data_IF_608609460758
#
_entry.id   IF_608609460758
#
_cell.length_a   1.000
_cell.length_b   1.000
_cell.length_c   1.000
_cell.angle_alpha   90.00
_cell.angle_beta   90.00
_cell.angle_gamma   90.00
#
_symmetry.space_group_name_H-M   'P 1'
#
loop_
_entity.id
_entity.type
_entity.pdbx_description
1 polymer ?
#
# COMPACT_ATOMS: atom_id res chain seq x y z
N UNK A 1 31.08 -47.43 4.85
CA UNK A 1 30.03 -48.22 4.26
C UNK A 1 28.83 -48.04 4.82
N UNK A 2 28.20 -46.65 4.03
CA UNK A 2 27.03 -46.83 3.39
C UNK A 2 26.07 -47.95 3.51
N UNK A 3 24.42 -47.52 3.58
CA UNK A 3 24.13 -46.48 2.78
C UNK A 3 22.13 -47.00 3.07
N UNK A 4 21.48 -45.71 3.54
CA UNK A 4 20.30 -46.01 2.95
C UNK A 4 19.33 -44.59 3.47
N UNK A 5 19.31 -43.39 3.18
CA UNK A 5 18.30 -42.46 3.42
C UNK A 5 17.47 -42.61 1.76
N UNK A 6 16.22 -42.51 2.15
CA UNK A 6 15.66 -42.23 0.94
C UNK A 6 15.38 -40.41 0.37
N UNK A 7 15.87 -39.95 -0.36
CA UNK A 7 15.85 -38.68 -0.72
C UNK A 7 14.72 -37.33 -1.26
N UNK A 8 14.43 -36.43 -0.77
CA UNK A 8 13.77 -35.68 -1.45
C UNK A 8 14.37 -35.13 -2.98
N UNK A 9 12.93 -35.01 -3.75
CA UNK A 9 13.83 -34.91 -4.86
C UNK A 9 12.80 -34.09 -5.57
N UNK A 10 13.07 -32.01 -5.44
CA UNK A 10 12.81 -31.20 -6.60
C UNK A 10 12.34 -31.59 -7.87
N UNK A 11 12.03 -31.48 -8.54
CA UNK A 11 11.78 -31.06 -10.16
C UNK A 11 10.74 -30.43 -11.10
N UNK A 12 11.27 -29.46 -11.76
CA UNK A 12 10.17 -28.88 -12.84
C UNK A 12 8.74 -27.88 -13.03
N UNK A 13 10.01 -26.83 -12.90
CA UNK A 13 9.78 -25.71 -14.25
C UNK A 13 8.77 -25.95 -15.73
N UNK A 14 8.90 -24.41 -15.83
CA UNK A 14 8.71 -24.41 -17.80
C UNK A 14 6.87 -24.55 -18.11
N UNK A 15 6.60 -23.20 -18.61
CA UNK A 15 6.44 -22.92 -19.86
C UNK A 15 5.66 -21.55 -19.71
N UNK A 16 6.21 -20.20 -19.94
CA UNK A 16 5.62 -19.52 -21.35
C UNK A 16 6.60 -18.40 -21.98
N UNK A 17 7.28 -17.97 -22.92
CA UNK A 17 7.93 -17.12 -23.40
C UNK A 17 6.78 -16.75 -24.65
N UNK A 18 7.66 -15.12 -25.17
CA UNK A 18 7.49 -14.57 -26.74
C UNK A 18 6.31 -13.64 -26.71
N UNK A 19 6.66 -12.29 -26.74
CA UNK A 19 6.82 -11.71 -28.23
C UNK A 19 6.87 -10.42 -28.34
N UNK A 20 8.63 -9.93 -28.27
CA UNK A 20 8.79 -9.02 -29.04
C UNK A 20 8.76 -9.26 -30.73
N UNK A 21 8.54 -7.39 -31.14
CA UNK A 21 8.57 -7.28 -32.76
C UNK A 21 7.78 -6.99 -33.53
N UNK A 22 7.29 -5.76 -33.61
CA UNK A 22 7.76 -4.96 -34.72
C UNK A 22 7.82 -3.58 -34.80
N UNK A 23 8.98 -3.15 -35.37
CA UNK A 23 9.38 -1.71 -35.34
C UNK A 23 8.45 -0.79 -36.41
N UNK A 24 9.15 0.41 -37.13
CA UNK A 24 8.28 1.15 -37.67
C UNK A 24 8.13 1.49 -38.96
N UNK A 25 7.46 2.10 -39.58
CA UNK A 25 6.80 2.14 -41.01
C UNK A 25 6.15 3.67 -41.24
N UNK A 26 6.93 3.81 -42.47
CA UNK A 26 7.22 5.86 -42.69
C UNK A 26 6.31 6.04 -43.47
N UNK A 27 5.63 7.38 -43.06
CA UNK A 27 5.51 8.85 -44.61
C UNK A 27 4.05 8.41 -44.87
N UNK A 28 3.35 9.59 -45.20
CA UNK A 28 3.48 10.60 -45.79
C UNK A 28 2.04 11.73 -46.24
N UNK A 29 1.40 12.64 -46.85
CA UNK A 29 1.27 13.64 -45.94
C UNK A 29 0.28 14.55 -46.98
N UNK A 30 -0.14 15.98 -46.09
CA UNK A 30 -1.17 17.05 -47.13
C UNK A 30 -2.63 16.70 -46.76
N UNK A 31 -3.23 17.17 -46.28
CA UNK A 31 -3.58 18.80 -46.90
C UNK A 31 -4.93 19.72 -46.11
N UNK A 32 -4.02 20.41 -45.79
CA UNK A 32 -5.63 21.97 -45.54
C UNK A 32 -5.85 22.68 -46.00
N UNK A 33 -6.77 23.76 -46.24
CA UNK A 33 -7.97 23.93 -45.51
C UNK A 33 -9.27 24.43 -46.84
N UNK A 34 -10.30 24.40 -46.26
CA UNK A 34 -10.15 26.20 -45.86
C UNK A 34 -11.54 26.64 -45.13
N UNK A 35 -11.20 28.20 -44.64
CA UNK A 35 -12.23 28.70 -44.01
C UNK A 35 -13.50 29.14 -44.50
N UNK A 36 -14.20 29.19 -43.60
CA UNK A 36 -15.84 30.01 -43.89
C UNK A 36 -16.39 30.65 -42.56
N UNK A 37 -16.43 31.85 -42.50
CA UNK A 37 -16.48 33.04 -41.30
C UNK A 37 -17.90 33.09 -40.95
N UNK A 38 -18.53 33.84 -40.20
CA UNK A 38 -19.78 33.44 -39.24
C UNK A 38 -20.78 34.57 -39.33
N UNK A 39 -21.84 35.47 -38.94
CA UNK A 39 -22.33 35.20 -37.39
C UNK A 39 -24.06 35.13 -37.41
N UNK A 40 -24.76 34.69 -36.48
CA UNK A 40 -25.91 34.45 -35.74
C UNK A 40 -26.03 35.18 -34.42
N UNK A 41 -26.99 35.91 -33.84
CA UNK A 41 -27.16 35.97 -32.73
C UNK A 41 -28.75 35.42 -32.55
N UNK A 42 -29.00 34.91 -31.17
CA UNK A 42 -29.97 35.47 -30.49
C UNK A 42 -30.47 34.20 -29.66
N UNK A 43 -30.21 34.90 -28.06
CA UNK A 43 -30.78 34.48 -26.80
C UNK A 43 -32.37 34.59 -26.89
N UNK A 44 -33.84 34.29 -26.43
CA UNK A 44 -33.73 34.03 -25.19
C UNK A 44 -34.76 33.04 -24.52
N UNK A 45 -34.90 33.54 -23.34
CA UNK A 45 -36.19 33.31 -22.37
C UNK A 45 -35.75 32.15 -21.54
N UNK A 46 -35.64 31.94 -20.16
CA UNK A 46 -35.74 31.04 -19.44
C UNK A 46 -37.58 30.76 -19.34
N UNK A 47 -38.36 29.97 -19.18
CA UNK A 47 -39.23 29.57 -18.58
C UNK A 47 -39.58 28.74 -17.51
N UNK A 48 -39.31 29.25 -16.36
CA UNK A 48 -39.78 27.86 -15.10
C UNK A 48 -41.03 27.93 -15.44
N UNK A 49 -41.78 26.77 -15.99
CA UNK A 49 -42.89 25.62 -16.02
C UNK A 49 -43.02 25.02 -14.82
N UNK A 50 -43.62 25.14 -13.69
CA UNK A 50 -44.18 24.42 -12.90
C UNK A 50 -45.48 23.69 -13.43
N UNK A 51 -45.33 22.44 -13.88
CA UNK A 51 -46.85 21.65 -14.34
C UNK A 51 -46.54 20.75 -13.25
N UNK A 52 -47.85 20.00 -12.69
CA UNK A 52 -48.11 19.26 -11.75
C UNK A 52 -47.55 17.77 -12.75
N UNK A 53 -47.59 16.79 -11.78
CA UNK A 53 -47.44 15.23 -12.07
C UNK A 53 -48.45 14.52 -12.34
N UNK A 54 -48.78 13.77 -12.93
CA UNK A 54 -49.94 13.47 -13.47
C UNK A 54 -49.97 12.19 -12.80
N UNK A 55 -50.96 11.75 -11.72
CA UNK A 55 -51.56 10.30 -10.61
C UNK A 55 -51.44 9.33 -11.98
N UNK A 56 -50.32 8.20 -12.01
CA UNK A 56 -50.21 7.16 -12.24
C UNK A 56 -50.81 5.89 -11.52
N UNK A 57 -51.99 5.23 -12.27
CA UNK A 57 -52.35 4.19 -11.48
C UNK A 57 -51.44 2.96 -11.76
N UNK A 58 -52.23 1.72 -11.03
CA UNK A 58 -51.05 0.89 -10.69
C UNK A 58 -51.14 -0.07 -11.79
N UNK A 59 -49.81 0.01 -12.63
CA UNK A 59 -49.75 -0.84 -13.84
C UNK A 59 -48.63 -0.25 -15.19
N UNK A 60 -48.44 0.95 -14.76
CA UNK A 60 -47.65 2.28 -15.27
C UNK A 60 -45.90 1.67 -15.97
N UNK A 61 -46.03 0.62 -16.77
CA UNK A 61 -44.38 0.64 -17.24
C UNK A 61 -43.97 1.79 -17.81
N UNK A 62 -43.08 2.71 -17.43
CA UNK A 62 -42.39 3.78 -17.92
C UNK A 62 -41.53 3.39 -19.53
N UNK A 63 -42.17 3.39 -20.75
CA UNK A 63 -40.84 2.26 -21.24
C UNK A 63 -39.97 3.38 -21.61
N UNK A 64 -38.84 3.17 -21.51
CA UNK A 64 -37.40 3.26 -21.90
C UNK A 64 -37.41 4.69 -23.11
N UNK A 65 -36.47 5.31 -22.91
CA UNK A 65 -35.70 5.63 -23.81
C UNK A 65 -34.26 5.22 -23.97
N UNK A 66 -33.93 4.90 -24.80
CA UNK A 66 -32.04 4.63 -24.66
C UNK A 66 -31.44 6.00 -25.21
N UNK A 67 -31.68 6.83 -24.38
CA UNK A 67 -30.29 7.88 -24.46
C UNK A 67 -29.15 7.19 -23.98
N UNK A 68 -28.02 7.32 -25.24
CA UNK A 68 -26.36 7.30 -24.89
C UNK A 68 -26.02 8.20 -23.35
N UNK A 69 -24.96 7.61 -22.91
CA UNK A 69 -24.46 8.35 -21.75
C UNK A 69 -23.80 9.45 -22.19
N UNK A 70 -24.11 10.56 -21.69
CA UNK A 70 -23.44 11.80 -21.83
C UNK A 70 -21.80 11.56 -22.52
N UNK A 71 -21.46 12.28 -23.25
CA UNK A 71 -19.56 12.10 -24.07
C UNK A 71 -18.95 11.89 -23.09
N UNK A 72 -18.10 10.89 -23.20
CA UNK A 72 -16.85 10.92 -21.79
C UNK A 72 -17.28 10.40 -20.76
N UNK A 73 -18.63 9.82 -20.61
CA UNK A 73 -18.86 8.93 -19.17
C UNK A 73 -19.12 7.95 -19.39
N UNK A 74 -18.94 6.84 -18.12
CA UNK A 74 -19.16 5.69 -17.80
C UNK A 74 -20.43 5.27 -17.44
N UNK A 75 -21.55 4.60 -18.26
CA UNK A 75 -23.06 4.21 -17.01
C UNK A 75 -22.72 2.96 -16.13
N UNK A 76 -22.82 3.67 -14.72
CA UNK A 76 -22.64 2.40 -13.47
C UNK A 76 -24.43 2.02 -13.48
N UNK A 77 -24.48 0.72 -13.39
CA UNK A 77 -25.63 0.37 -12.61
C UNK A 77 -26.10 0.01 -11.61
N UNK A 78 -27.28 0.66 -10.86
CA UNK A 78 -27.50 0.04 -9.17
C UNK A 78 -29.02 -0.24 -9.27
N UNK A 79 -29.14 -1.09 -8.33
CA UNK A 79 -30.56 -1.73 -8.23
C UNK A 79 -31.20 -1.60 -6.54
N UNK A 80 -31.65 -1.24 -6.41
CA UNK A 80 -32.76 -0.38 -5.05
C UNK A 80 -34.19 -0.89 -4.90
N UNK A 81 -33.94 -1.29 -3.58
CA UNK A 81 -35.22 -1.53 -3.16
C UNK A 81 -36.08 -1.03 -1.93
N UNK A 82 -37.08 -0.63 -1.89
CA UNK A 82 -37.75 0.37 -0.43
C UNK A 82 -38.95 0.06 -0.52
N UNK A 83 -39.69 0.67 0.73
CA UNK A 83 -40.43 0.89 0.43
C UNK A 83 -41.69 2.26 0.04
N UNK A 84 -40.90 2.77 -0.60
CA UNK A 84 -41.19 3.64 -1.77
C UNK A 84 -40.21 4.46 -2.43
N UNK A 85 -40.44 4.97 -3.32
CA UNK A 85 -39.34 5.57 -4.57
C UNK A 85 -38.33 5.82 -4.12
N UNK A 86 -38.28 6.89 -2.69
CA UNK A 86 -37.70 7.35 -2.39
C UNK A 86 -36.41 7.18 -1.60
N UNK A 87 -36.87 6.45 -1.14
CA UNK A 87 -35.71 4.93 -0.42
C UNK A 87 -34.94 4.05 -1.71
N UNK A 88 -35.89 3.74 -2.23
CA UNK A 88 -35.44 2.61 -3.34
C UNK A 88 -34.28 3.23 -4.39
N UNK A 89 -34.57 4.62 -4.63
CA UNK A 89 -33.57 5.05 -5.47
C UNK A 89 -32.00 5.94 -4.55
N UNK A 90 -32.64 6.30 -3.16
CA UNK A 90 -31.20 6.59 -2.18
C UNK A 90 -30.56 5.23 -2.30
N UNK A 91 -30.77 3.76 -1.96
CA UNK A 91 -30.14 2.38 -2.29
C UNK A 91 -29.88 2.34 -3.28
N UNK A 92 -30.17 2.12 -4.68
CA UNK A 92 -30.01 2.10 -5.85
C UNK A 92 -28.87 3.02 -6.33
N UNK A 93 -28.85 3.99 -5.66
CA UNK A 93 -27.82 5.01 -5.82
C UNK A 93 -26.55 5.08 -5.10
N UNK A 94 -26.48 4.46 -4.25
CA UNK A 94 -25.72 3.95 -3.40
C UNK A 94 -24.68 2.72 -3.83
N UNK A 95 -25.09 1.57 -4.33
CA UNK A 95 -25.00 0.84 -4.73
C UNK A 95 -24.54 1.06 -6.07
N UNK A 96 -24.94 1.93 -7.00
CA UNK A 96 -24.37 2.84 -8.06
C UNK A 96 -23.05 3.06 -7.81
N UNK A 97 -22.89 4.41 -6.68
CA UNK A 97 -21.57 4.53 -6.66
C UNK A 97 -20.68 3.73 -5.83
N UNK A 98 -20.87 2.61 -5.20
CA UNK A 98 -19.97 1.95 -4.61
C UNK A 98 -19.28 0.64 -5.56
N UNK A 99 -20.68 0.40 -6.82
CA UNK A 99 -19.70 -0.64 -8.12
C UNK A 99 -18.66 0.47 -8.56
N UNK A 100 -19.51 2.12 -8.92
CA UNK A 100 -18.25 2.49 -9.74
C UNK A 100 -16.98 2.82 -8.69
N UNK A 101 -16.87 2.91 -7.70
CA UNK A 101 -15.86 2.91 -6.77
C UNK A 101 -14.74 1.59 -7.26
N UNK A 102 -15.69 0.39 -6.54
CA UNK A 102 -14.84 -0.81 -6.98
C UNK A 102 -14.34 -0.98 -8.28
N UNK A 103 -14.65 -0.96 -9.12
CA UNK A 103 -14.16 -0.50 -10.84
C UNK A 103 -13.37 0.24 -11.18
N UNK A 104 -13.17 1.22 -10.44
CA UNK A 104 -11.79 2.32 -10.20
C UNK A 104 -10.98 1.30 -9.36
N UNK A 105 -11.20 1.04 -8.19
CA UNK A 105 -10.09 0.29 -7.24
C UNK A 105 -9.28 -0.70 -8.44
N UNK A 106 -10.54 -1.48 -8.75
CA UNK A 106 -9.86 -3.00 -9.44
C UNK A 106 -9.16 -2.12 -10.83
N UNK A 107 -9.07 -1.26 -11.99
CA UNK A 107 -8.62 -0.70 -12.96
C UNK A 107 -7.58 0.03 -11.87
N UNK A 108 -7.24 0.44 -11.00
CA UNK A 108 -6.16 1.48 -10.56
C UNK A 108 -5.06 0.46 -10.31
N UNK A 109 -5.51 -0.20 -9.27
CA UNK A 109 -4.56 -2.08 -9.04
C UNK A 109 -4.08 -2.15 -9.74
N UNK A 110 -4.81 -2.83 -10.31
CA UNK A 110 -4.19 -3.97 -11.73
C UNK A 110 -2.79 -3.28 -12.45
N UNK A 111 -3.12 -1.81 -12.70
CA UNK A 111 -2.07 -0.73 -14.15
C UNK A 111 -1.14 -0.61 -12.52
N UNK A 112 -1.21 -0.13 -11.34
CA UNK A 112 -0.12 0.16 -10.47
C UNK A 112 0.59 -1.24 -10.02
N UNK A 113 0.27 -2.52 -10.31
CA UNK A 113 1.06 -3.99 -10.40
C UNK A 113 1.78 -3.90 -11.73
N UNK A 114 1.28 -3.83 -12.61
CA UNK A 114 1.95 -3.72 -14.06
C UNK A 114 2.60 -2.98 -14.18
N UNK A 115 2.90 -1.57 -13.90
CA UNK A 115 4.09 -0.66 -13.96
C UNK A 115 4.99 -0.91 -13.24
N UNK A 116 5.04 -1.52 -11.77
CA UNK A 116 5.76 -1.95 -10.40
C UNK A 116 6.65 -3.41 -11.11
N UNK A 117 5.98 -4.24 -11.44
CA UNK A 117 6.49 -6.03 -11.38
C UNK A 117 7.30 -5.78 -12.89
N UNK A 118 7.08 -5.44 -13.58
CA UNK A 118 8.30 -4.99 -15.12
C UNK A 118 9.83 -4.16 -14.19
N UNK A 119 9.63 -4.00 -12.45
CA UNK A 119 10.77 -2.99 -12.36
C UNK A 119 11.58 -3.73 -10.85
N UNK A 120 11.00 -4.96 -10.68
CA UNK A 120 11.69 -6.07 -9.97
C UNK A 120 11.55 -6.12 -8.29
N UNK A 121 10.83 -5.08 -7.88
CA UNK A 121 10.25 -5.45 -6.43
C UNK A 121 8.80 -5.06 -5.89
N UNK A 122 8.25 -6.39 -5.18
CA UNK A 122 7.13 -6.28 -5.67
C UNK A 122 6.80 -5.85 -3.90
N UNK A 123 4.95 -5.13 -4.17
CA UNK A 123 4.23 -4.73 -2.86
C UNK A 123 3.98 -3.31 -2.54
N UNK A 124 3.49 -2.49 -3.09
CA UNK A 124 2.47 -1.42 -2.12
C UNK A 124 1.30 -2.02 -1.98
N UNK A 125 0.91 -1.41 -0.88
CA UNK A 125 -0.66 -1.61 -0.70
C UNK A 125 -1.29 0.03 -0.71
N UNK A 126 -1.43 -0.07 -1.72
CA UNK A 126 -2.47 0.95 -2.04
C UNK A 126 -3.71 1.31 -1.50
N UNK A 127 -3.99 2.28 -0.38
CA UNK A 127 -4.80 2.91 0.38
C UNK A 127 -5.94 1.77 0.29
N UNK A 128 -6.42 1.64 1.53
CA UNK A 128 -7.73 0.96 1.43
C UNK A 128 -9.11 1.83 0.34
N UNK A 129 -10.33 0.51 0.23
CA UNK A 129 -11.15 0.39 -0.10
C UNK A 129 -12.26 2.30 -0.27
N UNK A 130 -11.69 2.25 1.27
CA UNK A 130 -12.69 3.33 1.90
C UNK A 130 -12.17 5.27 0.91
N UNK A 131 -11.28 5.25 0.83
CA UNK A 131 -10.50 6.39 0.04
C UNK A 131 -11.00 6.46 -1.66
N UNK A 132 -11.80 5.66 -2.06
CA UNK A 132 -12.17 5.45 -3.47
C UNK A 132 -13.66 5.71 -3.60
N UNK A 133 -14.41 6.03 -2.73
CA UNK A 133 -15.50 6.08 -2.30
C UNK A 133 -15.77 7.69 -2.71
N UNK A 134 -14.78 8.55 -1.93
CA UNK A 134 -14.53 9.81 -1.65
C UNK A 134 -14.66 10.91 -3.45
N UNK A 135 -13.85 9.83 -4.23
CA UNK A 135 -13.65 10.52 -5.95
C UNK A 135 -14.35 10.69 -6.71
N UNK A 136 -15.85 9.95 -6.68
CA UNK A 136 -16.75 10.15 -7.67
C UNK A 136 -17.56 11.21 -7.79
N UNK A 137 -16.77 12.73 -8.01
CA UNK A 137 -17.65 13.86 -8.38
C UNK A 137 -17.70 14.28 -9.70
N UNK A 138 -19.27 15.01 -9.78
CA UNK A 138 -19.80 15.39 -10.76
C UNK A 138 -20.39 14.29 -11.47
N UNK A 139 -20.92 13.30 -11.01
CA UNK A 139 -22.08 11.79 -11.44
C UNK A 139 -22.86 12.36 -11.35
N UNK A 140 -24.01 12.33 -12.61
CA UNK A 140 -25.49 12.21 -12.55
C UNK A 140 -26.17 11.11 -13.20
N UNK A 141 -27.49 10.92 -12.57
CA UNK A 141 -28.07 9.79 -12.22
C UNK A 141 -29.33 10.05 -13.52
N UNK A 142 -29.63 8.39 -13.97
CA UNK A 142 -30.76 8.80 -14.69
C UNK A 142 -31.72 7.17 -14.17
N UNK A 143 -33.31 7.31 -13.89
CA UNK A 143 -33.90 6.03 -13.69
C UNK A 143 -34.12 5.05 -15.16
N UNK A 144 -33.98 3.86 -14.80
CA UNK A 144 -33.66 3.51 -15.91
C UNK A 144 -34.91 2.36 -16.38
N UNK A 145 -35.56 2.01 -14.61
CA UNK A 145 -36.77 0.91 -14.32
C UNK A 145 -37.24 1.18 -12.82
N UNK A 146 -38.51 1.37 -12.76
CA UNK A 146 -39.28 1.46 -11.91
C UNK A 146 -40.79 0.89 -11.58
N UNK A 147 -40.16 -0.29 -10.42
CA UNK A 147 -41.45 -1.05 -11.10
C UNK A 147 -41.54 -1.51 -8.55
N UNK A 148 -43.46 -1.85 -9.19
CA UNK A 148 -43.63 -1.95 -7.41
C UNK A 148 -43.94 -3.78 -7.63
N UNK A 149 -43.19 -4.48 -6.54
CA UNK A 149 -43.21 -5.66 -6.58
C UNK A 149 -43.29 -6.14 -5.14
N UNK A 150 -44.40 -6.77 -4.88
CA UNK A 150 -44.74 -7.38 -4.02
C UNK A 150 -44.84 -6.43 -2.71
N UNK A 151 -45.48 -5.20 -3.13
CA UNK A 151 -45.51 -4.33 -2.10
C UNK A 151 -44.22 -3.51 -1.55
N UNK A 152 -43.08 -3.46 -2.33
CA UNK A 152 -42.04 -2.83 -1.97
C UNK A 152 -41.49 -2.21 -3.94
N UNK A 153 -41.14 -0.76 -3.69
CA UNK A 153 -40.64 -0.35 -5.04
C UNK A 153 -38.97 -1.04 -5.48
N UNK A 154 -39.09 -1.39 -6.38
CA UNK A 154 -37.39 -2.07 -6.93
C UNK A 154 -37.10 -0.47 -7.94
N UNK A 155 -36.21 -0.30 -7.65
CA UNK A 155 -35.46 1.03 -9.03
C UNK A 155 -34.32 0.75 -9.43
N UNK A 156 -34.05 0.78 -10.60
CA UNK A 156 -32.92 0.38 -11.49
C UNK A 156 -32.67 1.71 -12.23
N UNK A 157 -31.31 2.54 -11.83
CA UNK A 157 -30.84 3.86 -12.02
C UNK A 157 -29.32 3.20 -12.89
N UNK A 158 -28.81 4.32 -14.06
CA UNK A 158 -27.46 4.46 -14.44
C UNK A 158 -26.90 5.90 -13.62
N UNK A 159 -25.94 5.57 -13.14
CA UNK A 159 -25.09 6.61 -12.83
C UNK A 159 -24.16 7.01 -13.92
N UNK A 160 -23.91 8.50 -14.88
CA UNK A 160 -23.36 8.54 -15.57
C UNK A 160 -21.43 9.39 -14.92
N UNK A 161 -20.71 8.44 -14.68
CA UNK A 161 -19.47 8.78 -14.14
C UNK A 161 -18.03 9.43 -15.26
N UNK A 162 -17.67 10.66 -15.05
CA UNK A 162 -16.47 10.49 -15.94
C UNK A 162 -15.44 9.62 -15.82
N UNK A 163 -15.26 9.41 -17.25
CA UNK A 163 -14.21 8.07 -17.60
C UNK A 163 -13.12 7.95 -16.93
N UNK A 164 -12.82 9.27 -16.67
CA UNK A 164 -11.02 9.77 -16.30
C UNK A 164 -11.27 9.04 -14.64
N UNK A 165 -12.41 9.29 -13.84
CA UNK A 165 -12.53 9.04 -12.47
C UNK A 165 -12.83 7.51 -12.39
N UNK A 166 -13.21 6.99 -13.91
CA UNK A 166 -13.06 5.39 -13.58
C UNK A 166 -12.08 4.09 -13.90
N UNK A 167 -11.77 5.02 -15.13
CA UNK A 167 -10.42 4.16 -15.86
C UNK A 167 -9.29 4.99 -16.33
N UNK A 168 -8.49 5.81 -15.47
CA UNK A 168 -8.15 7.13 -15.12
C UNK A 168 -6.90 6.48 -16.27
N UNK A 169 -6.09 5.20 -16.03
CA UNK A 169 -5.16 5.05 -17.11
C UNK A 169 -5.32 4.69 -18.31
N UNK A 170 -6.76 4.41 -19.11
CA UNK A 170 -7.15 4.18 -20.41
C UNK A 170 -7.22 5.74 -20.91
N UNK A 171 -7.48 6.55 -20.18
CA UNK A 171 -7.91 8.30 -20.50
C UNK A 171 -6.16 8.69 -20.78
N UNK A 172 -5.43 8.30 -19.62
CA UNK A 172 -4.28 8.89 -19.56
C UNK A 172 -3.12 8.01 -21.00
N UNK A 173 -3.06 6.85 -21.46
CA UNK A 173 -3.14 6.12 -22.53
C UNK A 173 -3.22 6.76 -23.93
N UNK A 174 -4.84 7.27 -24.38
CA UNK A 174 -5.48 8.17 -25.53
C UNK A 174 -4.76 9.27 -25.37
N UNK A 175 -4.55 10.44 -24.31
CA UNK A 175 -3.92 11.33 -24.10
C UNK A 175 -2.27 11.49 -24.54
N UNK A 176 -1.35 10.13 -24.49
CA UNK A 176 -0.42 9.80 -24.78
C UNK A 176 0.01 9.64 -26.13
N UNK A 177 -1.23 9.35 -27.34
CA UNK A 177 -1.10 9.73 -28.49
C UNK A 177 -1.70 11.24 -29.19
N UNK A 178 -1.98 11.75 -28.61
CA UNK A 178 -2.65 12.97 -28.90
C UNK A 178 -1.51 13.71 -29.23
N UNK A 179 -1.65 14.74 -30.39
CA UNK A 179 -0.55 15.84 -30.62
C UNK A 179 -0.70 16.85 -29.41
N UNK A 180 0.50 16.97 -28.86
CA UNK A 180 1.01 17.62 -27.50
C UNK A 180 0.60 17.00 -26.34
N UNK A 181 0.86 15.66 -26.10
CA UNK A 181 0.14 15.52 -24.97
C UNK A 181 0.38 16.01 -23.53
N UNK A 182 1.74 16.64 -23.45
CA UNK A 182 1.63 17.30 -22.34
C UNK A 182 0.58 18.43 -21.30
N UNK A 183 0.50 19.49 -22.29
CA UNK A 183 -0.55 20.24 -21.46
C UNK A 183 -1.77 19.36 -21.41
N UNK A 184 -2.25 18.26 -21.82
CA UNK A 184 -3.41 17.75 -21.63
C UNK A 184 -3.31 16.99 -20.20
N UNK A 185 -2.06 16.62 -20.23
CA UNK A 185 -2.05 15.79 -19.00
C UNK A 185 -1.63 16.56 -17.96
N UNK A 186 -1.17 18.13 -18.10
CA UNK A 186 -1.24 18.89 -16.84
C UNK A 186 -2.83 18.75 -16.04
N UNK A 187 -3.13 19.47 -17.24
CA UNK A 187 -5.03 19.47 -17.06
C UNK A 187 -5.24 18.68 -16.41
N UNK A 188 -5.35 17.18 -17.48
CA UNK A 188 -6.09 16.10 -16.08
C UNK A 188 -5.15 15.90 -14.78
N UNK A 189 -4.24 15.71 -14.73
CA UNK A 189 -3.21 15.80 -12.99
C UNK A 189 -4.35 17.00 -12.01
N UNK A 190 -4.00 18.07 -12.51
CA UNK A 190 -4.80 19.40 -12.11
C UNK A 190 -6.15 19.57 -11.06
N UNK A 191 -6.71 18.48 -12.58
CA UNK A 191 -8.47 17.95 -12.31
C UNK A 191 -8.27 16.86 -11.38
N UNK A 192 -7.23 15.72 -11.36
CA UNK A 192 -7.35 14.91 -10.59
C UNK A 192 -6.60 15.51 -8.76
N UNK A 193 -6.05 16.29 -8.92
CA UNK A 193 -5.72 17.05 -7.52
C UNK A 193 -6.72 17.62 -7.09
N UNK A 194 -7.48 18.28 -8.04
CA UNK A 194 -8.77 19.40 -7.31
C UNK A 194 -9.43 18.43 -6.73
N UNK A 195 -9.90 17.21 -7.31
CA UNK A 195 -10.99 15.96 -6.34
C UNK A 195 -10.24 14.93 -5.20
N UNK A 196 -8.40 15.96 -5.31
CA UNK A 196 -8.09 14.65 -4.46
C UNK A 196 -8.05 13.42 -4.79
N UNK A 197 -7.71 12.99 -6.61
CA UNK A 197 -7.73 12.23 -6.72
C UNK A 197 -6.02 11.37 -6.93
N UNK A 198 -5.55 11.21 -6.07
CA UNK A 198 -4.48 10.86 -5.58
C UNK A 198 -3.82 9.99 -6.61
N UNK A 199 -4.62 8.50 -6.41
CA UNK A 199 -4.21 7.97 -8.02
C UNK A 199 -4.11 8.14 -9.35
N UNK A 200 -5.33 8.88 -9.74
CA UNK A 200 -4.67 9.44 -10.94
C UNK A 200 -3.80 10.51 -11.43
N UNK A 201 -3.59 11.52 -10.47
CA UNK A 201 -2.70 12.57 -10.65
C UNK A 201 -1.41 11.22 -10.59
N UNK A 202 -0.98 10.62 -9.48
CA UNK A 202 0.15 9.81 -9.57
C UNK A 202 0.20 9.31 -11.00
N UNK A 203 -0.44 8.75 -11.61
CA UNK A 203 -0.65 8.57 -13.05
C UNK A 203 0.06 9.56 -14.10
N UNK A 204 -0.97 10.48 -13.97
CA UNK A 204 -0.62 11.67 -15.00
C UNK A 204 1.01 12.32 -14.47
N UNK A 205 1.58 12.31 -13.29
CA UNK A 205 2.53 12.64 -13.12
C UNK A 205 3.93 11.51 -13.54
N UNK A 206 3.47 10.62 -13.23
CA UNK A 206 4.14 9.79 -14.13
C UNK A 206 4.63 9.74 -15.47
N UNK A 207 3.48 9.89 -16.43
CA UNK A 207 3.22 10.28 -17.61
C UNK A 207 4.15 11.11 -17.96
N UNK A 208 3.98 12.52 -17.91
CA UNK A 208 4.71 13.47 -17.33
C UNK A 208 5.99 13.28 -17.88
N UNK A 209 6.27 12.60 -16.40
CA UNK A 209 8.08 12.46 -15.95
C UNK A 209 9.15 10.94 -17.62
N UNK A 210 7.72 10.37 -18.04
CA UNK A 210 7.87 9.48 -19.07
C UNK A 210 8.51 10.38 -20.15
N UNK A 211 7.83 11.47 -20.20
CA UNK A 211 7.88 12.50 -21.62
C UNK A 211 8.84 13.09 -21.33
N UNK A 212 8.86 13.98 -20.46
CA UNK A 212 9.89 14.95 -19.89
C UNK A 212 10.11 14.74 -18.41
N UNK A 213 11.58 14.17 -18.23
CA UNK A 213 12.21 14.15 -17.04
C UNK A 213 12.43 15.16 -15.98
N UNK A 214 11.24 16.51 -15.63
CA UNK A 214 11.32 17.37 -14.76
C UNK A 214 11.15 17.37 -13.67
N UNK A 215 12.13 18.03 -12.45
CA UNK A 215 12.38 17.75 -11.16
C UNK A 215 11.01 18.47 -10.66
N UNK A 216 10.17 19.92 -11.01
CA UNK A 216 9.21 20.18 -11.00
C UNK A 216 7.85 19.37 -10.88
N UNK A 217 7.79 18.52 -11.93
CA UNK A 217 6.76 17.59 -11.82
C UNK A 217 7.04 16.49 -10.95
N UNK A 218 8.31 16.07 -10.61
CA UNK A 218 8.62 15.07 -9.72
C UNK A 218 7.83 16.12 -8.19
N UNK A 219 8.32 16.85 -8.02
CA UNK A 219 8.07 17.93 -6.36
C UNK A 219 6.49 18.38 -6.40
N UNK A 220 5.76 18.01 -7.70
CA UNK A 220 4.76 18.62 -7.86
C UNK A 220 3.41 16.89 -7.01
N UNK A 221 4.24 15.95 -7.81
CA UNK A 221 3.71 14.52 -7.20
C UNK A 221 3.80 14.27 -5.62
N UNK A 222 5.52 14.79 -5.25
CA UNK A 222 5.68 14.44 -3.40
C UNK A 222 4.99 15.30 -2.76
N UNK A 223 4.49 16.53 -3.15
CA UNK A 223 3.61 17.32 -2.59
C UNK A 223 2.32 16.88 -2.42
N UNK A 224 1.63 16.16 -3.32
CA UNK A 224 0.55 15.78 -3.23
C UNK A 224 0.71 14.73 -2.26
N UNK A 225 1.46 13.23 -2.21
CA UNK A 225 1.69 12.55 -0.99
C UNK A 225 1.77 13.13 0.20
N UNK A 226 2.43 14.29 0.31
CA UNK A 226 2.30 14.81 1.55
C UNK A 226 1.39 15.46 1.95
N UNK A 227 0.06 15.94 1.10
CA UNK A 227 -0.64 16.42 1.17
C UNK A 227 -1.44 15.93 1.64
N UNK A 228 -1.70 14.60 1.78
CA UNK A 228 -2.33 13.21 2.35
C UNK A 228 -2.21 12.38 3.79
N UNK A 229 -0.68 12.95 3.97
CA UNK A 229 0.36 12.04 4.90
C UNK A 229 0.92 11.02 5.00
N UNK A 230 1.16 11.01 3.17
CA UNK A 230 1.45 9.64 3.05
C UNK A 230 2.82 10.02 2.50
N UNK A 231 4.21 10.49 4.02
CA UNK A 231 5.48 10.53 3.82
C UNK A 231 6.41 9.50 2.85
N UNK A 232 5.93 8.33 3.46
CA UNK A 232 6.76 6.79 3.07
C UNK A 232 6.34 6.67 1.06
N UNK A 233 5.28 7.40 0.81
CA UNK A 233 4.97 7.54 -0.94
C UNK A 233 5.96 8.40 -1.57
N UNK A 234 5.80 9.56 -0.66
CA UNK A 234 6.70 10.61 -1.02
C UNK A 234 7.90 10.39 -1.35
N UNK A 235 8.67 9.87 -0.37
CA UNK A 235 10.09 9.49 -0.26
C UNK A 235 10.11 8.26 -1.24
N UNK A 236 9.72 7.62 -1.59
CA UNK A 236 9.83 6.35 -2.70
C UNK A 236 9.72 6.53 -3.70
N UNK A 237 8.72 7.83 -4.25
CA UNK A 237 8.73 8.53 -5.36
C UNK A 237 10.26 9.17 -5.87
N UNK A 238 10.72 10.08 -4.79
CA UNK A 238 11.92 10.44 -4.89
C UNK A 238 12.98 9.74 -4.70
N UNK A 239 13.29 8.82 -4.03
CA UNK A 239 13.85 7.39 -4.45
C UNK A 239 14.34 6.86 -5.75
N UNK A 240 13.16 6.59 -6.04
CA UNK A 240 12.62 6.10 -7.36
C UNK A 240 13.26 6.87 -8.82
N UNK A 241 12.65 8.33 -8.61
CA UNK A 241 12.56 9.11 -9.75
C UNK A 241 13.90 9.76 -9.84
N UNK A 242 14.01 10.43 -8.85
CA UNK A 242 15.19 11.42 -8.53
C UNK A 242 16.53 10.96 -9.36
N UNK A 243 16.81 10.29 -10.00
CA UNK A 243 17.89 9.61 -9.88
C UNK A 243 17.90 9.98 -11.70
N UNK A 244 16.75 10.40 -12.02
CA UNK A 244 16.70 9.76 -13.64
C UNK A 244 16.40 11.54 -14.52
N UNK A 245 16.86 12.71 -13.45
CA UNK A 245 16.54 14.03 -13.92
C UNK A 245 17.79 14.11 -13.42
N UNK A 246 18.39 14.64 -15.00
CA UNK A 246 19.58 15.29 -14.90
C UNK A 246 19.72 16.60 -15.84
N UNK A 247 20.65 17.76 -15.50
CA UNK A 247 21.30 17.75 -14.05
C UNK A 247 20.52 16.78 -13.10
N UNK A 248 20.94 16.16 -12.08
CA UNK A 248 20.90 16.46 -10.63
C UNK A 248 20.28 17.32 -9.75
N UNK A 249 19.00 17.67 -9.71
CA UNK A 249 18.11 18.85 -8.92
C UNK A 249 18.67 18.83 -7.37
N UNK A 250 19.53 19.65 -6.79
CA UNK A 250 19.47 19.76 -5.02
C UNK A 250 18.17 19.63 -4.54
N UNK A 251 17.15 20.33 -4.92
CA UNK A 251 16.03 20.51 -4.32
C UNK A 251 14.93 19.57 -4.03
N UNK A 252 15.14 18.11 -5.06
CA UNK A 252 14.78 16.98 -4.96
C UNK A 252 15.67 16.01 -3.52
N UNK A 253 16.90 16.28 -3.41
CA UNK A 253 17.60 15.07 -2.06
C UNK A 253 17.08 16.59 -0.74
N UNK A 254 17.42 17.61 -0.89
CA UNK A 254 16.90 18.27 0.29
C UNK A 254 15.55 18.42 0.34
N UNK A 255 14.25 17.66 -0.05
CA UNK A 255 12.83 17.08 0.04
C UNK A 255 12.92 16.01 0.59
N UNK A 256 13.60 15.31 -0.13
CA UNK A 256 13.95 13.80 0.53
C UNK A 256 14.53 13.74 2.09
N UNK A 257 15.30 14.80 2.45
CA UNK A 257 15.73 14.33 3.85
C UNK A 257 14.87 15.15 4.88
N UNK A 258 14.13 16.16 4.77
CA UNK A 258 13.26 17.22 5.25
C UNK A 258 11.90 16.43 5.26
N UNK A 259 11.52 14.98 4.15
CA UNK A 259 10.20 14.29 4.36
C UNK A 259 11.01 13.41 5.67
N UNK A 260 11.87 12.68 5.42
CA UNK A 260 12.93 11.26 6.37
C UNK A 260 12.29 11.79 7.84
N UNK A 261 13.02 13.36 7.95
CA UNK A 261 12.64 13.76 9.21
C UNK A 261 11.77 13.91 9.84
N UNK A 262 10.77 13.61 9.14
CA UNK A 262 9.01 14.30 9.65
C UNK A 262 8.56 12.60 9.99
N UNK A 263 9.37 11.34 9.26
CA UNK A 263 8.66 10.04 9.31
C UNK A 263 8.54 9.80 11.31
N UNK A 264 7.66 8.91 11.67
CA UNK A 264 7.15 8.57 13.08
C UNK A 264 9.11 7.98 13.03
N UNK A 265 9.52 7.85 14.21
CA UNK A 265 10.38 7.59 15.34
C UNK A 265 10.65 5.85 15.48
N UNK A 266 11.64 5.18 14.63
CA UNK A 266 11.20 4.24 14.95
C UNK A 266 11.83 3.26 16.02
N UNK A 267 12.60 4.22 17.14
CA UNK A 267 12.55 3.71 18.65
C UNK A 267 11.23 4.30 19.17
N UNK A 268 10.94 4.98 18.90
CA UNK A 268 9.43 4.68 19.89
C UNK A 268 8.52 3.91 19.58
N UNK A 269 8.21 3.48 18.51
CA UNK A 269 7.99 2.04 18.12
C UNK A 269 8.73 0.84 18.65
N UNK A 270 9.93 0.77 18.77
CA UNK A 270 10.74 -0.35 19.17
C UNK A 270 10.19 0.05 21.27
N UNK A 271 10.42 0.45 21.33
CA UNK A 271 10.19 1.09 23.10
C UNK A 271 8.44 0.62 23.16
N UNK A 272 7.58 0.93 22.31
CA UNK A 272 6.41 0.34 22.36
C UNK A 272 5.50 -0.88 22.67
N UNK A 273 6.97 -1.45 21.77
CA UNK A 273 6.46 -3.06 21.74
C UNK A 273 7.12 -3.66 23.20
N UNK A 274 8.15 -3.12 23.45
CA UNK A 274 9.43 -3.74 24.55
C UNK A 274 8.83 -3.58 25.97
N UNK A 275 7.75 -1.94 25.75
CA UNK A 275 6.57 -1.96 27.49
C UNK A 275 5.21 -3.18 27.34
N UNK A 276 5.20 -3.11 25.96
CA UNK A 276 3.63 -4.35 26.05
C UNK A 276 4.35 -5.54 26.64
N UNK A 277 5.61 -5.89 25.96
CA UNK A 277 6.19 -7.17 26.76
C UNK A 277 6.38 -7.52 28.32
N UNK A 278 6.63 -6.46 28.54
CA UNK A 278 7.43 -5.85 29.92
C UNK A 278 5.83 -6.26 30.92
N UNK A 279 4.64 -6.19 30.22
CA UNK A 279 3.54 -5.88 31.71
C UNK A 279 2.70 -7.57 31.14
N UNK A 280 3.51 -8.40 30.18
CA UNK A 280 2.98 -9.18 30.08
C UNK A 280 3.74 -10.40 31.57
N UNK A 281 2.25 -11.47 31.92
CA UNK A 281 3.27 -12.22 33.26
C UNK A 281 4.16 -13.24 32.58
N UNK A 282 5.81 -12.78 32.87
CA UNK A 282 6.78 -13.90 32.55
C UNK A 282 6.57 -15.48 32.70
N UNK A 283 5.32 -15.87 33.85
CA UNK A 283 4.91 -17.02 34.14
C UNK A 283 6.08 -17.71 33.88
N UNK A 284 6.72 -19.00 33.32
CA UNK A 284 7.95 -20.16 33.55
C UNK A 284 9.17 -19.41 32.64
N UNK A 285 9.13 -18.34 32.14
CA UNK A 285 10.26 -17.47 31.86
C UNK A 285 11.03 -16.37 32.84
N UNK A 286 11.46 -17.49 32.94
CA UNK A 286 12.63 -16.67 34.35
C UNK A 286 14.42 -16.80 33.38
N UNK A 287 14.22 -16.49 32.58
CA UNK A 287 15.71 -16.27 31.82
C UNK A 287 16.71 -14.65 32.66
N UNK A 288 18.11 -15.13 32.78
CA UNK A 288 19.02 -14.41 33.15
C UNK A 288 20.42 -13.96 32.17
N UNK A 289 20.50 -13.07 32.20
CA UNK A 289 22.16 -12.69 31.20
C UNK A 289 22.69 -13.35 32.77
N UNK A 290 23.69 -14.00 32.04
CA UNK A 290 25.42 -14.06 32.84
C UNK A 290 26.35 -13.25 32.62
N UNK A 291 26.54 -12.71 33.50
CA UNK A 291 27.77 -11.95 33.51
C UNK A 291 28.98 -11.65 33.64
N UNK A 292 29.56 -12.92 34.21
CA UNK A 292 31.10 -13.89 34.20
C UNK A 292 31.43 -14.12 33.35
N UNK A 293 30.85 -14.01 32.11
CA UNK A 293 31.66 -14.60 30.53
C UNK A 293 30.90 -13.33 29.58
N UNK A 294 30.08 -12.69 29.86
CA UNK A 294 29.47 -11.59 28.83
C UNK A 294 30.73 -10.71 28.56
N UNK A 295 31.64 -10.93 27.66
CA UNK A 295 32.50 -9.72 27.47
C UNK A 295 31.96 -8.50 26.75
N UNK A 296 32.32 -7.17 26.55
CA UNK A 296 31.94 -6.89 26.03
C UNK A 296 31.78 -6.88 24.20
N UNK A 297 32.67 -7.85 24.01
CA UNK A 297 33.02 -8.10 22.72
C UNK A 297 32.60 -9.79 21.84
N UNK A 298 32.05 -10.55 22.72
CA UNK A 298 31.98 -12.06 22.51
C UNK A 298 30.87 -12.98 22.60
N UNK A 299 29.88 -12.90 23.40
CA UNK A 299 28.75 -13.43 23.63
C UNK A 299 27.65 -12.83 24.72
N UNK A 300 26.34 -13.09 24.72
CA UNK A 300 25.62 -12.92 25.46
C UNK A 300 25.23 -14.58 26.15
N UNK A 301 25.62 -14.80 27.44
CA UNK A 301 24.94 -16.15 27.87
C UNK A 301 23.86 -15.84 28.82
N UNK A 302 22.71 -16.88 28.18
CA UNK A 302 21.51 -16.43 28.75
C UNK A 302 21.24 -17.67 29.41
N UNK A 303 20.80 -17.98 30.72
CA UNK A 303 20.59 -18.88 31.60
C UNK A 303 19.06 -18.88 32.17
N UNK A 304 18.22 -19.67 32.23
CA UNK A 304 17.42 -19.70 33.54
C UNK A 304 15.63 -20.72 33.25
N UNK A 305 14.99 -21.04 33.60
CA UNK A 305 13.75 -21.51 33.21
C UNK A 305 12.61 -20.94 32.39
N UNK A 306 12.09 -22.12 31.20
CA UNK A 306 11.60 -21.74 30.00
C UNK A 306 10.14 -22.74 29.71
N UNK A 307 9.13 -22.39 29.02
CA UNK A 307 8.37 -23.69 29.17
C UNK A 307 8.57 -24.28 28.53
N UNK A 308 8.29 -25.32 28.86
CA UNK A 308 8.36 -26.89 28.04
C UNK A 308 7.80 -27.52 27.08
N UNK A 309 6.54 -26.95 26.99
CA UNK A 309 5.62 -27.08 25.58
C UNK A 309 5.63 -26.03 24.44
N UNK A 310 6.42 -24.91 24.58
CA UNK A 310 6.57 -23.66 24.03
C UNK A 310 7.47 -23.59 23.31
N UNK A 311 7.82 -22.93 21.93
CA UNK A 311 8.95 -22.86 21.26
C UNK A 311 9.69 -21.53 21.94
N UNK A 312 10.65 -20.95 22.11
CA UNK A 312 10.87 -19.79 22.11
C UNK A 312 11.89 -19.04 21.03
N UNK A 313 11.62 -17.93 21.16
CA UNK A 313 12.07 -16.77 19.96
C UNK A 313 13.16 -16.00 21.07
N UNK A 314 14.38 -15.67 20.42
CA UNK A 314 14.65 -14.37 21.35
C UNK A 314 15.40 -13.21 20.68
N UNK A 315 14.79 -12.11 20.80
CA UNK A 315 14.84 -10.76 19.76
C UNK A 315 16.04 -9.84 20.54
N UNK A 316 17.03 -9.64 19.70
CA UNK A 316 17.56 -8.49 20.61
C UNK A 316 17.80 -7.19 20.01
N UNK A 317 17.63 -6.18 20.54
CA UNK A 317 17.99 -4.45 20.48
C UNK A 317 18.60 -4.20 21.10
N UNK A 318 19.83 -3.40 20.66
CA UNK A 318 20.58 -2.51 21.06
C UNK A 318 20.67 -1.44 20.92
N UNK A 319 19.66 -0.89 20.12
CA UNK A 319 18.95 0.82 20.17
C UNK A 319 20.14 1.36 18.80
N UNK A 320 20.47 0.34 17.81
CA UNK A 320 20.89 1.06 17.03
C UNK A 320 20.00 -0.21 15.58
N UNK A 321 20.00 -1.80 15.98
CA UNK A 321 19.70 -2.57 15.07
C UNK A 321 18.64 -3.53 15.78
N UNK A 322 18.15 -4.47 14.80
CA UNK A 322 16.63 -5.35 15.49
C UNK A 322 17.45 -6.78 14.69
N UNK A 323 17.16 -7.95 15.90
CA UNK A 323 17.70 -9.13 14.71
C UNK A 323 17.39 -9.87 15.98
N UNK A 324 16.78 -11.53 15.24
CA UNK A 324 16.43 -12.88 15.68
C UNK A 324 17.76 -13.05 16.39
N UNK A 325 18.58 -13.60 17.75
CA UNK A 325 19.56 -14.14 17.61
C UNK A 325 19.41 -15.40 17.80
N UNK A 326 18.19 -15.83 18.13
CA UNK A 326 17.75 -17.81 18.32
C UNK A 326 16.37 -18.14 18.35
N UNK A 327 15.85 -19.29 17.55
CA UNK A 327 14.68 -19.94 17.39
C UNK A 327 15.32 -21.33 18.46
N UNK A 328 14.44 -21.66 19.04
CA UNK A 328 14.20 -22.90 20.01
C UNK A 328 12.91 -23.58 19.39
N UNK A 329 12.85 -25.00 18.97
CA UNK A 329 11.67 -25.54 19.35
C UNK A 329 11.20 -26.32 20.67
N UNK A 330 10.44 -26.37 20.80
CA UNK A 330 10.00 -27.00 22.04
C UNK A 330 10.76 -28.57 23.07
N UNK A 331 11.08 -29.42 21.45
CA UNK A 331 11.76 -30.91 21.63
C UNK A 331 13.77 -30.08 22.74
N UNK A 332 13.89 -28.99 21.81
CA UNK A 332 15.36 -28.27 22.58
C UNK A 332 15.36 -27.83 23.95
N UNK A 333 13.55 -27.47 24.16
CA UNK A 333 13.25 -26.97 25.45
C UNK A 333 12.64 -27.90 26.71
N UNK A 334 12.65 -29.35 26.24
CA UNK A 334 12.25 -30.44 26.97
C UNK A 334 12.71 -30.31 28.49
N UNK A 335 13.69 -29.98 28.42
CA UNK A 335 14.36 -30.33 29.96
C UNK A 335 13.94 -28.53 30.80
N UNK A 336 13.26 -28.18 30.25
CA UNK A 336 12.82 -26.27 30.79
C UNK A 336 13.64 -25.50 31.44
N UNK A 337 15.57 -26.09 30.84
CA UNK A 337 16.23 -25.04 31.21
C UNK A 337 16.65 -24.62 29.82
N UNK A 338 17.26 -23.64 29.66
CA UNK A 338 18.07 -22.86 28.81
C UNK A 338 19.66 -22.50 29.41
N UNK A 339 20.52 -22.64 28.59
CA UNK A 339 21.70 -22.36 29.27
C UNK A 339 22.91 -22.32 28.12
N UNK A 340 22.65 -21.24 27.06
CA UNK A 340 23.05 -21.10 25.91
C UNK A 340 24.01 -19.58 25.89
N UNK A 341 25.45 -20.01 25.53
CA UNK A 341 25.85 -18.66 24.62
C UNK A 341 25.23 -17.93 23.40
N UNK A 342 25.03 -17.19 23.22
CA UNK A 342 24.36 -16.67 22.33
C UNK A 342 25.73 -15.58 21.48
N UNK A 343 26.20 -16.29 20.31
CA UNK A 343 26.55 -15.06 19.28
C UNK A 343 25.47 -14.53 18.37
N UNK A 344 25.90 -13.43 17.61
CA UNK A 344 25.20 -13.03 16.98
C UNK A 344 25.40 -13.93 15.62
N UNK A 345 24.71 -14.06 15.00
CA UNK A 345 24.81 -14.92 13.51
C UNK A 345 24.15 -14.21 12.43
N UNK A 346 24.64 -13.71 11.62
CA UNK A 346 24.75 -13.47 10.32
C UNK A 346 24.66 -14.33 9.18
N UNK A 347 23.00 -14.93 8.65
CA UNK A 347 22.98 -15.82 7.87
C UNK A 347 23.84 -15.61 6.73
N UNK A 348 24.00 -14.09 5.87
CA UNK A 348 24.80 -14.16 4.86
C UNK A 348 26.37 -14.22 4.73
N UNK A 349 26.76 -14.30 5.68
CA UNK A 349 28.38 -13.42 6.45
C UNK A 349 28.78 -14.81 6.93
N UNK A 350 28.11 -15.68 7.88
CA UNK A 350 28.61 -17.38 8.33
C UNK A 350 28.62 -16.21 9.78
N UNK A 351 29.70 -16.91 10.66
CA UNK A 351 29.85 -16.79 11.96
C UNK A 351 30.68 -15.53 11.59
N UNK A 352 30.47 -14.32 12.34
CA UNK A 352 31.25 -12.83 11.35
C UNK A 352 31.82 -12.69 12.96
N UNK A 353 33.29 -12.78 12.76
CA UNK A 353 34.35 -12.13 13.21
C UNK A 353 34.39 -10.68 13.92
N UNK A 354 33.39 -10.42 14.08
CA UNK A 354 32.79 -9.03 13.92
C UNK A 354 33.34 -8.58 15.65
N UNK A 355 34.36 -7.44 16.18
CA UNK A 355 34.36 -6.73 17.07
C UNK A 355 33.99 -5.46 16.73
N UNK A 356 32.83 -5.75 16.46
CA UNK A 356 31.26 -4.36 16.45
C UNK A 356 30.25 -5.44 17.29
N UNK A 357 30.38 -5.30 17.96
CA UNK A 357 29.66 -5.99 19.23
C UNK A 357 29.64 -4.96 20.16
N UNK A 358 28.90 -3.66 20.14
CA UNK A 358 29.10 -2.51 20.69
C UNK A 358 27.96 -3.04 21.92
N UNK A 359 28.15 -3.12 23.27
CA UNK A 359 26.96 -3.21 24.22
C UNK A 359 26.94 -2.04 24.41
N UNK A 360 25.81 -1.47 23.84
CA UNK A 360 24.63 -0.57 24.23
C UNK A 360 23.45 -0.72 25.58
N UNK A 361 23.16 -0.33 26.48
CA UNK A 361 21.69 -0.78 26.63
C UNK A 361 20.86 -1.61 26.26
N UNK A 362 21.51 -2.73 25.69
CA UNK A 362 20.79 -3.78 25.36
C UNK A 362 19.85 -4.33 25.99
N UNK A 363 18.34 -4.32 25.06
CA UNK A 363 17.58 -4.98 25.80
C UNK A 363 17.23 -6.53 24.77
N UNK A 364 17.07 -7.76 25.76
CA UNK A 364 16.61 -9.05 24.77
C UNK A 364 15.07 -9.24 25.95
N UNK A 365 13.95 -9.30 24.58
CA UNK A 365 13.23 -9.94 24.03
C UNK A 365 13.35 -11.57 23.76
N UNK A 366 12.35 -12.30 25.21
CA UNK A 366 12.28 -13.48 25.12
C UNK A 366 10.61 -14.03 24.73
N UNK A 367 10.11 -14.42 23.86
CA UNK A 367 8.92 -14.93 23.91
C UNK A 367 8.37 -16.45 23.77
N UNK A 368 7.74 -17.04 24.68
CA UNK A 368 7.64 -18.05 24.22
C UNK A 368 5.92 -18.38 23.57
N UNK A 369 6.32 -19.12 22.17
CA UNK A 369 5.17 -19.25 20.98
C UNK A 369 5.14 -20.03 20.35
N UNK A 370 4.27 -20.31 19.74
CA UNK A 370 4.32 -21.32 18.21
C UNK A 370 4.61 -20.41 17.52
N UNK A 371 5.58 -21.27 16.52
CA UNK A 371 6.86 -20.71 15.99
C UNK A 371 5.86 -20.20 14.57
N UNK A 372 6.73 -18.96 14.23
CA UNK A 372 6.24 -17.92 12.70
C UNK A 372 7.83 -17.58 12.32
N UNK A 373 7.91 -17.63 11.01
CA UNK A 373 9.26 -17.47 10.22
C UNK A 373 9.35 -15.73 10.51
N UNK A 374 10.53 -15.83 11.04
CA UNK A 374 10.92 -13.95 11.44
C UNK A 374 11.98 -14.01 10.32
N UNK A 375 12.21 -12.53 9.35
CA UNK A 375 13.26 -11.85 8.67
C UNK A 375 14.28 -12.33 9.77
N UNK A 376 15.53 -13.39 8.62
CA UNK A 376 16.80 -13.35 9.32
C UNK A 376 17.54 -12.68 9.43
N UNK A 377 17.48 -11.51 8.44
CA UNK A 377 18.43 -10.46 8.79
C UNK A 377 18.03 -9.27 9.66
N UNK A 378 19.23 -8.89 10.13
CA UNK A 378 19.11 -7.43 11.44
C UNK A 378 18.71 -6.28 10.71
N UNK A 379 17.71 -5.44 11.06
CA UNK A 379 17.34 -4.25 10.97
C UNK A 379 17.71 -3.35 11.64
N UNK A 380 18.36 -2.33 10.43
CA UNK A 380 19.06 -0.82 10.80
C UNK A 380 17.92 0.16 11.06
N UNK A 381 18.26 0.60 12.41
CA UNK A 381 17.31 1.23 12.80
C UNK A 381 17.72 2.42 12.53
N UNK A 382 18.85 2.94 12.48
CA UNK A 382 19.66 4.58 12.19
C UNK A 382 19.05 4.94 10.47
N UNK A 383 19.67 3.33 9.24
CA UNK A 383 18.81 3.07 8.49
C UNK A 383 17.22 3.87 8.10
N UNK A 384 16.67 3.16 9.13
CA UNK A 384 15.23 3.90 9.07
C UNK A 384 15.08 5.08 9.89
N UNK A 385 16.13 5.85 10.29
CA UNK A 385 15.84 6.66 11.27
C UNK A 385 16.12 8.10 9.65
N UNK A 386 16.99 7.57 8.81
CA UNK A 386 17.46 8.00 7.89
C UNK A 386 16.88 8.05 6.53
N UNK A 387 15.10 7.07 6.68
CA UNK A 387 14.58 7.41 5.80
C UNK A 387 14.46 6.44 4.52
N UNK A 388 15.19 4.97 5.03
CA UNK A 388 15.47 4.21 4.09
C UNK A 388 14.12 3.08 4.59
N UNK A 389 13.64 2.84 3.19
CA UNK A 389 11.75 2.61 3.20
C UNK A 389 12.04 0.88 2.95
N UNK A 390 12.91 0.12 2.68
CA UNK A 390 13.16 -1.10 2.65
C UNK A 390 13.31 -1.35 3.86
N UNK A 391 14.14 -0.73 5.16
CA UNK A 391 14.35 -1.08 6.21
C UNK A 391 13.04 -0.77 7.41
N UNK A 392 12.27 0.53 6.86
CA UNK A 392 11.28 0.81 7.29
C UNK A 392 10.26 -0.24 7.26
N UNK A 393 10.32 -0.70 6.25
CA UNK A 393 8.99 -2.36 5.81
C UNK A 393 9.28 -3.45 6.63
N UNK A 394 10.36 -3.20 6.86
CA UNK A 394 10.98 -4.71 7.20
C UNK A 394 10.84 -4.65 8.68
N UNK A 395 11.21 -3.11 9.67
CA UNK A 395 11.04 -2.90 11.26
C UNK A 395 9.25 -2.93 11.33
N UNK A 396 8.59 -2.23 10.21
CA UNK A 396 7.13 -2.53 10.81
C UNK A 396 6.51 -4.09 10.46
N UNK A 397 6.86 -4.91 9.80
CA UNK A 397 6.43 -6.36 9.61
C UNK A 397 6.94 -7.42 10.60
N UNK A 398 8.05 -6.66 11.20
CA UNK A 398 8.80 -7.12 12.20
C UNK A 398 8.05 -6.89 13.51
N UNK A 399 7.44 -5.81 13.82
CA UNK A 399 6.87 -5.27 15.02
C UNK A 399 5.57 -5.91 14.74
N UNK A 400 4.71 -5.59 13.72
CA UNK A 400 3.51 -6.60 13.70
C UNK A 400 3.65 -7.87 13.69
N UNK A 401 4.96 -8.43 13.36
CA UNK A 401 5.07 -9.75 13.43
C UNK A 401 4.78 -10.10 15.37
N UNK A 402 5.53 -9.75 15.63
CA UNK A 402 5.97 -9.86 17.62
C UNK A 402 4.86 -9.48 18.17
N UNK A 403 4.09 -8.11 17.56
CA UNK A 403 2.60 -7.89 18.56
C UNK A 403 1.57 -9.37 18.35
N UNK A 404 1.54 -9.33 17.13
CA UNK A 404 0.67 -10.80 16.94
C UNK A 404 0.91 -11.65 17.63
N UNK A 405 2.68 -11.99 18.12
CA UNK A 405 3.06 -13.54 18.93
C UNK A 405 2.14 -12.86 20.36
N UNK A 406 2.60 -11.81 21.12
CA UNK A 406 2.45 -11.37 22.10
C UNK A 406 1.07 -11.55 22.35
N UNK A 407 0.43 -11.53 21.58
CA UNK A 407 -1.03 -11.30 21.67
C UNK A 407 -2.15 -12.58 21.93
N UNK A 408 -1.46 -13.69 21.24
CA UNK A 408 -1.71 -15.08 21.15
C UNK A 408 -1.85 -16.04 22.81
N UNK A 409 -3.13 -16.46 22.82
CA UNK A 409 -3.56 -17.26 24.03
C UNK A 409 -2.02 -18.06 24.60
N UNK A 410 -1.93 -17.93 25.94
CA UNK A 410 -0.79 -18.74 26.65
C UNK A 410 0.51 -17.98 26.13
N UNK A 411 1.07 -17.21 25.10
CA UNK A 411 2.14 -16.38 24.71
C UNK A 411 2.89 -15.50 26.08
N UNK A 412 4.11 -16.05 26.46
CA UNK A 412 4.60 -15.27 27.53
C UNK A 412 6.20 -14.38 26.93
N UNK A 413 6.03 -13.23 27.65
CA UNK A 413 7.38 -12.59 27.39
C UNK A 413 8.21 -12.07 28.92
N UNK A 414 9.19 -11.39 28.23
CA UNK A 414 10.02 -11.24 29.45
C UNK A 414 10.67 -9.67 28.41
N UNK A 415 11.01 -9.13 29.05
CA UNK A 415 11.87 -8.23 28.59
C UNK A 415 13.22 -8.22 29.58
N UNK A 416 14.38 -8.14 29.52
CA UNK A 416 15.73 -8.52 29.92
C UNK A 416 16.59 -7.18 29.56
N UNK A 417 16.61 -6.32 30.36
CA UNK A 417 17.27 -5.05 30.33
C UNK A 417 18.66 -5.40 30.66
N UNK A 418 19.83 -4.39 30.23
CA UNK A 418 21.11 -4.36 30.49
C UNK A 418 21.23 -4.03 32.21
N UNK A 419 20.01 -3.17 33.07
CA UNK A 419 19.94 -2.41 34.05
C UNK A 419 19.50 -3.97 34.98
N UNK A 420 18.96 -4.55 35.10
CA UNK A 420 18.23 -5.89 35.54
C UNK A 420 19.74 -6.54 36.22
N UNK A 421 20.58 -5.92 36.47
CA UNK A 421 21.73 -6.69 36.03
C UNK A 421 22.77 -6.48 37.80
N UNK A 422 22.45 -5.28 38.00
CA UNK A 422 23.25 -4.48 39.00
C UNK A 422 22.75 -4.82 40.71
N UNK A 423 21.92 -5.76 40.82
CA UNK A 423 21.68 -6.38 42.19
C UNK A 423 21.87 -7.78 42.43
#
# INVERSE_FOLDING_TARGET
MDANRPACVEGMTLVLAALLLSGPGCSAPGETPPAGGPPGSTSPGAAIGTDPLPTAGPGAQVQRRDAAPPAGCVAVRGVGFGSDEAQARSQALTLAHDEAARRRGTAVKAWLYDVMSSSGDEHFEVGSVQSAQVSIAGATHRVVDLQTQHGRVRVELELYVPREQIEPARVLDELMTAPAPLPRLREFATRAEGRGDVPAAHLAYQRMFQLETRADDLLQLVALYEGQGELESAILVLDRWASQVQPRDPRLDARRTTLAERLADPHADVAALLSSAARMPPGALALRPDHDRASVHDAVRVRGAVARDLPLLLVWFDGQSIGVLASYDSAELATGRLDVDLDYYDPELGRVDTTEFVPGPVSLLAVACSPLAMPPTPIDLSACERGDMAQRRRLRQCLDTLQELLRRPGARAQVLGWDQIDE
#
